data_IF_167170481030
#
_entry.id   IF_167170481030
#
_cell.length_a   1.000
_cell.length_b   1.000
_cell.length_c   1.000
_cell.angle_alpha   90.00
_cell.angle_beta   90.00
_cell.angle_gamma   90.00
#
_symmetry.space_group_name_H-M   'P 1'
#
loop_
_entity.id
_entity.type
_entity.pdbx_description
1 polymer ?
#
# COMPACT_ATOMS: atom_id res chain seq x y z
N UNK A 1 -14.90 11.20 -9.44
CA UNK A 1 -13.74 11.40 -8.44
C UNK A 1 -13.20 10.44 -7.34
N UNK A 2 -12.02 10.39 -7.09
CA UNK A 2 -11.09 9.25 -6.44
C UNK A 2 -11.85 9.43 -5.12
N UNK A 3 -11.77 7.92 -4.15
CA UNK A 3 -12.07 8.07 -2.79
C UNK A 3 -11.30 8.54 -2.33
N UNK A 4 -11.09 8.72 -0.88
CA UNK A 4 -10.27 8.93 0.20
C UNK A 4 -9.79 7.83 0.61
N UNK A 5 -10.33 6.29 0.41
CA UNK A 5 -9.78 4.97 0.73
C UNK A 5 -8.86 4.35 -0.51
N UNK A 6 -8.98 5.56 -1.66
CA UNK A 6 -8.17 4.60 -2.15
C UNK A 6 -6.88 5.71 -1.98
N UNK A 7 -6.50 6.51 -1.02
CA UNK A 7 -5.14 7.23 -0.99
C UNK A 7 -4.75 6.14 0.22
N UNK A 8 -6.06 5.93 1.41
CA UNK A 8 -5.55 5.39 2.54
C UNK A 8 -5.94 3.48 2.99
N UNK A 9 -4.80 3.37 2.46
CA UNK A 9 -5.35 1.66 2.14
C UNK A 9 -3.98 0.62 3.07
N UNK A 10 -5.11 -0.38 4.04
CA UNK A 10 -4.20 -1.11 4.60
C UNK A 10 -3.71 -2.11 3.75
N UNK A 11 -2.13 -1.98 4.03
CA UNK A 11 -1.37 -3.29 3.09
C UNK A 11 -0.18 -3.82 4.15
N UNK A 12 0.83 -4.07 4.16
CA UNK A 12 2.26 -4.70 4.05
C UNK A 12 3.15 -4.07 3.58
N UNK A 13 4.38 -3.79 4.51
CA UNK A 13 5.21 -2.85 4.05
C UNK A 13 6.24 -3.90 3.35
N UNK A 14 7.47 -3.63 2.70
CA UNK A 14 7.96 -2.20 3.05
C UNK A 14 7.38 -1.51 1.52
N UNK A 15 7.02 -2.15 0.59
CA UNK A 15 7.00 -1.05 -0.57
C UNK A 15 5.37 -1.17 -1.24
N UNK A 16 4.46 -0.28 -1.28
CA UNK A 16 3.56 -0.05 -2.32
C UNK A 16 3.48 -0.42 -3.64
N UNK A 17 5.14 -0.51 -4.20
CA UNK A 17 5.25 -0.42 -6.03
C UNK A 17 5.84 -1.82 -5.67
N UNK A 18 6.04 -2.49 -5.21
CA UNK A 18 7.16 -3.70 -5.23
C UNK A 18 7.16 -4.71 -4.47
N UNK A 19 5.81 -4.12 -3.23
CA UNK A 19 5.31 -5.58 -2.02
C UNK A 19 3.70 -5.91 -2.57
N UNK A 20 3.08 -4.74 -2.31
CA UNK A 20 1.78 -4.58 -2.59
C UNK A 20 1.47 -5.15 -3.75
N UNK A 21 1.87 -4.06 -5.00
CA UNK A 21 1.84 -4.20 -6.61
C UNK A 21 2.03 -5.96 -6.71
N UNK A 22 2.60 -6.41 -6.34
CA UNK A 22 3.32 -7.67 -6.87
C UNK A 22 2.65 -9.06 -6.09
N UNK A 23 2.02 -8.70 -4.77
CA UNK A 23 0.19 -9.56 -4.63
C UNK A 23 -0.44 -9.22 -5.56
N UNK A 24 -0.95 -8.20 -5.77
CA UNK A 24 -2.18 -8.09 -6.21
C UNK A 24 -2.04 -8.63 -8.05
N UNK A 25 -1.32 -8.44 -8.29
CA UNK A 25 -0.41 -8.83 -9.83
C UNK A 25 -0.43 -10.38 -9.97
N UNK A 26 -0.08 -11.35 -8.72
CA UNK A 26 -0.13 -12.42 -8.67
C UNK A 26 -1.67 -13.02 -8.13
N UNK A 27 -2.26 -12.58 -7.80
CA UNK A 27 -4.02 -12.72 -7.41
C UNK A 27 -4.51 -12.42 -8.43
N UNK A 28 -4.54 -11.44 -9.46
CA UNK A 28 -4.83 -11.20 -10.96
C UNK A 28 -4.57 -12.50 -11.66
N UNK A 29 -3.49 -12.68 -11.77
CA UNK A 29 -3.14 -13.62 -12.80
C UNK A 29 -3.92 -15.31 -12.33
N UNK A 30 -4.00 -15.69 -11.57
CA UNK A 30 -4.81 -16.63 -10.52
C UNK A 30 -6.24 -16.50 -10.95
N UNK A 31 -6.68 -15.17 -10.73
CA UNK A 31 -8.16 -14.77 -11.30
C UNK A 31 -8.32 -15.01 -12.91
N UNK A 32 -7.19 -14.69 -13.60
CA UNK A 32 -7.41 -15.06 -15.02
C UNK A 32 -7.53 -16.69 -15.58
N UNK A 33 -6.86 -17.20 -14.36
CA UNK A 33 -6.39 -18.67 -15.08
C UNK A 33 -7.90 -19.31 -14.35
N UNK A 34 -8.77 -18.89 -13.24
CA UNK A 34 -9.70 -19.68 -12.81
C UNK A 34 -11.25 -18.75 -14.37
N UNK A 35 -10.86 -17.67 -14.90
CA UNK A 35 -11.74 -16.85 -15.75
C UNK A 35 -11.55 -17.64 -17.12
N UNK A 36 -9.80 -17.92 -17.24
CA UNK A 36 -10.09 -19.01 -18.63
C UNK A 36 -10.57 -20.56 -18.49
N UNK A 37 -10.80 -21.19 -17.69
CA UNK A 37 -11.29 -22.71 -17.43
C UNK A 37 -9.67 -23.19 -17.54
N UNK A 38 -8.91 -22.88 -16.92
CA UNK A 38 -7.11 -23.35 -17.35
C UNK A 38 -6.41 -23.16 -15.80
N UNK A 39 -7.56 -23.27 -14.86
CA UNK A 39 -6.60 -23.50 -13.50
C UNK A 39 -6.63 -25.08 -12.93
N UNK A 40 -7.51 -25.70 -13.03
CA UNK A 40 -7.25 -27.32 -12.63
C UNK A 40 -6.58 -27.85 -12.84
N UNK A 41 -5.48 -27.33 -14.53
CA UNK A 41 -4.92 -28.08 -15.33
C UNK A 41 -3.08 -27.47 -14.86
N UNK A 42 -3.10 -26.64 -14.04
CA UNK A 42 -1.62 -25.81 -13.90
C UNK A 42 -1.01 -26.98 -13.01
N UNK A 43 0.28 -27.46 -13.44
CA UNK A 43 0.77 -28.27 -12.87
C UNK A 43 2.26 -27.03 -12.65
N UNK A 44 2.13 -26.22 -12.92
CA UNK A 44 3.86 -25.02 -12.49
C UNK A 44 3.44 -23.75 -12.84
N UNK A 45 3.83 -22.44 -12.15
CA UNK A 45 3.63 -21.17 -12.45
C UNK A 45 5.49 -20.76 -12.21
N UNK A 46 6.30 -19.75 -13.44
CA UNK A 46 6.88 -19.05 -13.54
C UNK A 46 6.43 -17.68 -13.62
N UNK A 47 7.75 -16.92 -12.71
CA UNK A 47 7.34 -15.25 -12.48
C UNK A 47 8.75 -15.12 -13.04
N UNK A 48 8.96 -13.53 -13.57
CA UNK A 48 9.79 -13.28 -13.89
C UNK A 48 9.54 -11.16 -13.15
N UNK A 49 10.65 -11.00 -12.65
CA UNK A 49 10.49 -9.61 -12.46
C UNK A 49 11.42 -8.89 -12.77
N UNK A 50 10.92 -7.62 -13.87
CA UNK A 50 11.73 -7.28 -15.12
C UNK A 50 12.11 -5.75 -14.34
N UNK A 51 12.99 -4.90 -14.74
CA UNK A 51 13.32 -3.36 -14.40
C UNK A 51 13.80 -3.04 -12.60
N UNK A 52 13.09 -2.20 -12.53
CA UNK A 52 12.77 -1.86 -11.37
C UNK A 52 12.83 -2.76 -10.55
N UNK A 53 11.87 -3.23 -10.43
CA UNK A 53 10.99 -4.40 -9.58
C UNK A 53 12.13 -5.77 -9.36
N UNK A 54 12.81 -5.92 -10.82
CA UNK A 54 14.07 -6.62 -10.53
C UNK A 54 15.08 -6.91 -9.67
N UNK A 55 15.33 -5.37 -9.93
CA UNK A 55 16.97 -4.42 -9.67
C UNK A 55 16.93 -4.18 -7.62
N UNK A 56 15.10 -4.14 -7.32
CA UNK A 56 15.61 -3.42 -5.78
C UNK A 56 14.50 -4.75 -5.27
N UNK A 57 13.95 -5.95 -5.92
CA UNK A 57 13.37 -6.46 -5.48
C UNK A 57 13.46 -7.73 -4.33
N UNK A 58 14.87 -7.82 -3.93
CA UNK A 58 15.07 -8.52 -2.95
C UNK A 58 14.85 -7.76 -2.08
N UNK A 59 15.43 -6.41 -1.67
CA UNK A 59 15.32 -5.38 -0.38
C UNK A 59 13.97 -5.18 -0.25
N UNK A 60 12.79 -4.96 -1.47
CA UNK A 60 11.51 -5.26 -0.68
C UNK A 60 10.23 -6.25 -0.49
N UNK A 61 11.46 -7.41 -0.69
CA UNK A 61 10.59 -9.06 -0.60
C UNK A 61 9.58 -8.76 -1.51
N UNK A 62 9.62 -8.70 -2.90
CA UNK A 62 9.42 -8.54 -3.67
C UNK A 62 8.91 -10.64 -4.11
N UNK A 63 9.65 -11.09 -4.02
CA UNK A 63 9.95 -12.54 -4.49
C UNK A 63 8.47 -13.33 -3.53
N UNK A 64 9.06 -13.06 -2.00
CA UNK A 64 7.78 -12.67 -1.00
C UNK A 64 6.38 -12.66 -1.57
N UNK A 65 6.24 -11.36 -1.77
CA UNK A 65 4.43 -11.02 -2.43
C UNK A 65 4.50 -11.73 -3.59
N UNK A 66 5.40 -12.21 -4.50
CA UNK A 66 4.31 -12.63 -5.60
C UNK A 66 4.15 -14.22 -5.09
N UNK A 67 5.15 -15.19 -4.20
CA UNK A 67 4.63 -16.45 -3.48
C UNK A 67 3.15 -15.94 -2.92
N UNK A 68 2.82 -15.42 -2.12
CA UNK A 68 1.96 -14.85 -1.35
C UNK A 68 0.42 -14.81 -2.23
N UNK A 69 0.64 -13.42 -2.89
CA UNK A 69 -0.35 -13.61 -4.33
C UNK A 69 -0.90 -14.76 -4.68
N UNK A 70 0.18 -15.26 -4.97
CA UNK A 70 -0.24 -16.67 -6.18
C UNK A 70 -1.14 -17.95 -4.99
N UNK A 71 -0.43 -17.70 -4.10
CA UNK A 71 -1.55 -18.39 -2.48
C UNK A 71 -2.51 -17.89 -2.13
N UNK A 72 -3.04 -17.03 -2.59
CA UNK A 72 -4.42 -16.32 -2.39
C UNK A 72 -4.51 -14.85 -1.31
N UNK A 73 -3.50 -15.16 -0.94
CA UNK A 73 -3.25 -13.64 0.08
C UNK A 73 -3.61 -12.50 -0.60
N UNK A 74 -4.66 -11.48 0.41
CA UNK A 74 -4.78 -10.28 -0.16
C UNK A 74 -3.94 -9.20 0.60
N UNK A 75 -3.58 -8.53 -0.09
CA UNK A 75 -2.23 -7.38 1.00
C UNK A 75 -3.22 -6.45 2.42
N UNK A 76 -4.77 -6.27 2.14
CA UNK A 76 -5.47 -5.66 2.99
C UNK A 76 -5.74 -6.66 4.46
N UNK A 77 -5.94 -7.82 3.72
CA UNK A 77 -6.09 -8.93 4.71
C UNK A 77 -5.24 -10.06 5.10
N UNK A 78 -3.94 -10.02 4.83
CA UNK A 78 -3.39 -10.80 5.27
C UNK A 78 -2.63 -10.83 6.79
N UNK A 79 -2.86 -11.70 7.08
CA UNK A 79 -2.08 -11.78 8.70
C UNK A 79 -0.64 -12.40 8.07
N UNK A 80 0.63 -11.24 9.16
CA UNK A 80 1.71 -11.29 8.80
C UNK A 80 2.99 -12.93 9.26
N UNK A 81 2.06 -13.59 10.18
CA UNK A 81 2.59 -14.80 10.70
C UNK A 81 1.99 -15.64 10.12
N UNK A 82 1.13 -16.26 9.33
CA UNK A 82 0.26 -17.07 8.29
C UNK A 82 1.54 -16.80 7.44
N UNK A 83 1.63 -15.61 6.89
CA UNK A 83 2.28 -15.34 5.94
C UNK A 83 3.72 -16.29 5.72
N UNK A 84 4.27 -15.72 7.02
CA UNK A 84 5.78 -16.22 7.20
C UNK A 84 5.83 -17.97 6.98
N UNK A 85 4.60 -18.03 7.53
CA UNK A 85 4.60 -19.83 7.81
C UNK A 85 4.47 -20.24 6.10
N UNK A 86 3.97 -19.62 5.79
CA UNK A 86 3.49 -20.32 3.80
C UNK A 86 4.33 -20.23 3.20
N UNK A 87 5.17 -19.19 3.13
CA UNK A 87 6.41 -18.53 2.79
C UNK A 87 7.50 -19.56 2.78
N UNK A 88 7.90 -20.19 4.38
CA UNK A 88 8.79 -20.89 5.11
C UNK A 88 8.13 -22.23 3.97
N UNK A 89 7.51 -22.70 4.29
CA UNK A 89 6.57 -24.13 4.05
C UNK A 89 7.01 -24.35 2.07
N UNK A 90 6.15 -23.27 1.54
CA UNK A 90 6.67 -23.23 0.11
C UNK A 90 8.15 -23.25 -0.05
N UNK A 91 9.14 -22.92 0.36
CA UNK A 91 10.80 -22.54 0.56
C UNK A 91 11.30 -24.38 1.20
N UNK A 92 10.59 -25.23 1.76
CA UNK A 92 11.01 -26.34 2.33
C UNK A 92 10.08 -27.23 1.34
N UNK A 93 9.04 -27.24 0.84
CA UNK A 93 8.25 -28.39 0.05
C UNK A 93 8.73 -28.06 -1.34
N UNK A 94 9.23 -27.34 -1.99
CA UNK A 94 8.89 -27.72 -3.31
C UNK A 94 7.42 -26.73 -3.74
N UNK A 95 6.36 -26.57 -3.09
CA UNK A 95 5.25 -26.87 -3.79
C UNK A 95 4.33 -25.74 -3.04
N UNK A 96 3.51 -24.97 -4.19
CA UNK A 96 3.04 -23.50 -3.61
C UNK A 96 1.36 -24.20 -3.94
N UNK A 97 0.20 -24.12 -2.64
CA UNK A 97 -1.34 -24.24 -2.82
C UNK A 97 -1.68 -22.94 -3.71
N UNK A 98 -1.77 -23.08 -4.74
CA UNK A 98 -2.50 -21.69 -5.92
C UNK A 98 -4.14 -21.63 -5.27
N UNK A 99 -3.85 -20.35 -5.31
CA UNK A 99 -5.22 -19.90 -4.42
C UNK A 99 -5.46 -20.51 -3.18
N UNK A 100 -4.44 -20.75 -2.16
CA UNK A 100 -4.65 -21.52 -1.40
C UNK A 100 -5.50 -22.83 -1.33
N UNK A 101 -6.24 -23.55 -2.43
CA UNK A 101 -7.00 -24.67 -3.18
C UNK A 101 -6.18 -25.51 -3.67
N UNK A 102 -5.04 -25.42 -4.41
CA UNK A 102 -4.65 -26.73 -5.25
C UNK A 102 -3.13 -26.77 -5.28
N UNK A 103 -2.22 -27.93 -4.92
CA UNK A 103 -0.84 -27.89 -4.98
C UNK A 103 -0.21 -27.55 -6.37
N UNK A 104 0.59 -27.05 -6.21
CA UNK A 104 1.52 -27.14 -7.43
C UNK A 104 3.01 -27.57 -7.27
N UNK A 105 3.63 -27.72 -8.55
CA UNK A 105 5.33 -27.57 -8.04
C UNK A 105 5.57 -26.20 -8.40
N UNK A 106 6.26 -25.71 -7.59
CA UNK A 106 7.31 -24.17 -7.31
C UNK A 106 8.32 -24.27 -6.55
N UNK A 107 9.11 -24.25 -7.39
CA UNK A 107 10.42 -24.23 -6.57
C UNK A 107 10.86 -22.83 -6.80
N UNK A 108 10.89 -21.76 -5.25
CA UNK A 108 10.96 -20.31 -5.97
C UNK A 108 12.48 -19.94 -6.39
N UNK A 109 13.46 -20.43 -5.86
CA UNK A 109 14.82 -20.78 -6.93
C UNK A 109 15.16 -20.50 -8.43
N UNK A 110 14.15 -20.70 -8.93
CA UNK A 110 13.89 -21.73 -10.59
C UNK A 110 12.89 -21.10 -11.38
N UNK A 111 12.10 -20.72 -10.12
CA UNK A 111 10.60 -20.18 -10.58
C UNK A 111 10.45 -18.92 -10.48
N UNK A 112 10.96 -18.57 -9.66
CA UNK A 112 11.12 -16.96 -9.59
C UNK A 112 12.47 -16.06 -10.12
N UNK A 113 12.13 -15.65 -11.38
CA UNK A 113 13.98 -15.41 -12.32
C UNK A 113 13.36 -13.65 -12.09
N UNK A 114 14.35 -13.17 -11.44
CA UNK A 114 15.11 -12.01 -11.23
C UNK A 114 15.89 -11.39 -12.56
N UNK A 115 15.19 -10.96 -13.57
CA UNK A 115 15.41 -10.63 -14.65
C UNK A 115 15.93 -9.09 -14.91
N UNK A 116 17.45 -9.01 -14.11
CA UNK A 116 17.90 -7.26 -14.19
C UNK A 116 18.74 -6.88 -15.32
N UNK A 117 18.73 -7.74 -16.50
CA UNK A 117 19.01 -7.12 -18.00
C UNK A 117 17.37 -6.80 -18.78
N UNK A 118 16.15 -7.47 -18.36
CA UNK A 118 15.06 -7.02 -19.19
C UNK A 118 14.51 -5.57 -18.58
N UNK A 119 14.34 -4.88 -19.93
CA UNK A 119 13.94 -3.35 -19.76
C UNK A 119 12.79 -3.44 -19.90
N UNK A 120 11.69 -3.44 -19.67
CA UNK A 120 10.33 -2.96 -20.00
C UNK A 120 10.48 -1.61 -20.52
N UNK A 121 9.31 -1.82 -21.60
CA UNK A 121 9.07 -0.38 -22.78
C UNK A 121 8.29 0.64 -21.90
N UNK A 122 6.92 0.01 -21.23
CA UNK A 122 5.96 0.45 -21.04
C UNK A 122 6.19 1.06 -19.49
N UNK A 123 6.95 0.84 -18.71
CA UNK A 123 6.92 0.96 -16.81
C UNK A 123 8.00 0.22 -16.75
N UNK A 124 8.57 0.53 -16.08
CA UNK A 124 9.93 0.20 -15.18
C UNK A 124 9.85 -1.19 -14.24
N UNK A 125 8.86 -1.00 -13.56
CA UNK A 125 8.48 -2.25 -12.61
C UNK A 125 7.36 -3.44 -13.69
N UNK A 126 8.17 -3.83 -14.33
CA UNK A 126 7.70 -5.22 -14.87
C UNK A 126 7.52 -6.61 -14.18
N UNK A 127 6.38 -7.43 -14.04
CA UNK A 127 6.35 -8.61 -14.09
C UNK A 127 5.48 -9.38 -15.28
N UNK A 128 6.07 -10.49 -15.65
CA UNK A 128 5.48 -11.96 -16.75
C UNK A 128 5.25 -13.17 -15.70
N UNK A 129 4.13 -13.25 -16.12
CA UNK A 129 3.60 -14.66 -15.12
C UNK A 129 3.40 -15.86 -16.52
N UNK A 130 4.03 -16.59 -15.95
CA UNK A 130 3.77 -17.70 -17.11
C UNK A 130 3.01 -19.39 -16.44
N UNK A 131 1.81 -19.65 -16.80
CA UNK A 131 0.85 -20.91 -15.70
C UNK A 131 1.40 -21.85 -17.27
N UNK A 132 1.90 -23.09 -16.47
CA UNK A 132 2.48 -24.37 -17.62
C UNK A 132 1.71 -25.63 -17.06
N UNK A 133 1.20 -26.49 -17.93
CA UNK A 133 0.71 -27.90 -17.36
C UNK A 133 1.46 -28.65 -16.98
N UNK A 134 1.26 -29.69 -16.57
CA UNK A 134 1.91 -30.97 -16.56
C UNK A 134 3.21 -31.37 -17.10
N UNK A 135 2.85 -30.92 -18.45
CA UNK A 135 3.34 -31.74 -19.81
C UNK A 135 4.81 -30.34 -20.24
N UNK A 136 4.37 -29.31 -19.52
CA UNK A 136 5.26 -27.87 -19.70
C UNK A 136 4.66 -27.14 -20.57
N UNK A 137 3.18 -27.32 -21.47
CA UNK A 137 2.34 -26.78 -22.07
C UNK A 137 2.37 -25.52 -21.58
N UNK A 138 2.14 -24.22 -22.37
CA UNK A 138 1.86 -23.01 -22.18
C UNK A 138 -0.12 -23.01 -21.91
N UNK A 139 -0.03 -22.31 -20.92
CA UNK A 139 -1.72 -22.86 -20.48
C UNK A 139 -2.08 -20.77 -20.27
N UNK A 140 -1.20 -20.14 -20.14
CA UNK A 140 -1.42 -18.67 -20.05
C UNK A 140 -0.05 -17.88 -19.65
N UNK A 141 0.25 -16.71 -20.47
CA UNK A 141 1.12 -16.05 -20.50
C UNK A 141 0.75 -14.03 -19.99
N UNK A 142 1.37 -13.57 -19.51
CA UNK A 142 0.17 -12.58 -18.84
C UNK A 142 1.58 -11.37 -18.33
N UNK A 143 1.79 -10.64 -19.00
CA UNK A 143 2.89 -9.55 -18.80
C UNK A 143 1.71 -8.02 -17.60
N UNK A 144 2.49 -7.69 -16.30
CA UNK A 144 1.61 -6.97 -15.37
C UNK A 144 2.68 -5.57 -15.15
N UNK A 145 2.19 -4.56 -14.72
CA UNK A 145 2.88 -3.83 -14.38
C UNK A 145 2.32 -3.05 -12.99
N UNK A 146 2.89 -2.84 -11.74
CA UNK A 146 3.37 -1.98 -10.93
C UNK A 146 3.35 -0.85 -11.11
N UNK A 147 2.37 0.19 -11.03
CA UNK A 147 2.51 1.70 -11.41
C UNK A 147 2.33 2.59 -10.46
N UNK A 148 2.22 1.96 -8.96
CA UNK A 148 2.88 3.01 -8.39
C UNK A 148 1.49 3.01 -6.97
N UNK A 149 1.95 3.33 -5.84
CA UNK A 149 0.79 3.40 -4.68
C UNK A 149 -0.21 2.14 -4.25
N UNK A 150 0.81 0.97 -4.84
CA UNK A 150 -0.49 -0.50 -4.99
C UNK A 150 -1.28 -0.52 -6.25
N UNK A 151 -1.78 0.19 -6.90
CA UNK A 151 -1.90 0.06 -8.48
C UNK A 151 -1.12 -0.20 -9.26
N UNK A 152 -1.74 -1.75 -10.07
CA UNK A 152 -1.62 -2.52 -10.97
C UNK A 152 -2.46 -2.33 -12.67
N UNK A 153 -0.77 -2.22 -13.43
CA UNK A 153 -1.64 -2.37 -14.85
C UNK A 153 -1.71 -3.72 -15.69
N UNK A 154 -2.51 -4.35 -16.46
CA UNK A 154 -1.77 -5.19 -17.62
C UNK A 154 -1.40 -4.16 -18.89
N UNK A 155 -0.07 -5.37 -19.03
CA UNK A 155 0.27 -4.63 -21.03
C UNK A 155 -0.45 -4.21 -21.90
N UNK A 156 -1.87 -4.57 -21.97
CA UNK A 156 -2.67 -4.60 -22.78
C UNK A 156 -3.19 -3.13 -22.24
N UNK A 157 -3.62 -2.77 -21.36
CA UNK A 157 -4.40 -1.35 -20.66
C UNK A 157 -2.87 -0.57 -20.92
N UNK A 158 -2.16 -0.82 -20.65
CA UNK A 158 -0.84 0.62 -20.97
C UNK A 158 -0.67 -0.02 -22.57
N UNK A 159 -0.43 -0.64 -23.19
CA UNK A 159 -0.18 -0.61 -24.61
C UNK A 159 -1.55 0.13 -25.42
N UNK A 160 -2.39 -0.26 -25.38
CA UNK A 160 -3.60 0.64 -25.59
C UNK A 160 -4.84 0.94 -24.36
N UNK A 161 -4.52 2.01 -23.84
CA UNK A 161 -5.49 2.93 -22.88
C UNK A 161 -6.77 2.71 -23.98
N UNK A 162 -7.78 1.75 -23.05
CA UNK A 162 -9.37 2.11 -23.62
C UNK A 162 -9.72 3.65 -23.46
N UNK A 163 -10.51 3.77 -24.63
CA UNK A 163 -10.80 5.06 -24.60
C UNK A 163 -12.05 4.35 -23.50
N UNK A 164 -12.15 5.56 -22.22
CA UNK A 164 -11.91 5.01 -20.74
C UNK A 164 -12.03 4.22 -20.15
N UNK A 165 -10.77 3.78 -20.06
CA UNK A 165 -10.24 2.79 -19.22
C UNK A 165 -9.32 3.11 -17.99
N UNK A 166 -9.29 4.42 -18.00
CA UNK A 166 -9.66 5.27 -16.79
C UNK A 166 -10.39 5.29 -15.60
N UNK A 167 -9.84 3.67 -14.74
CA UNK A 167 -11.42 3.24 -13.89
C UNK A 167 -12.07 4.38 -13.62
N UNK A 168 -13.24 3.74 -13.97
CA UNK A 168 -14.41 5.15 -14.34
C UNK A 168 -14.28 6.41 -13.33
N UNK A 169 -13.43 7.38 -13.17
CA UNK A 169 -13.63 8.31 -12.41
C UNK A 169 -14.39 9.47 -12.70
N UNK A 170 -15.42 9.29 -13.28
CA UNK A 170 -16.87 10.13 -13.75
C UNK A 170 -17.85 9.55 -13.07
N UNK A 171 -17.54 8.71 -12.29
CA UNK A 171 -18.77 8.62 -10.98
C UNK A 171 -19.20 10.40 -10.60
N UNK A 172 -20.13 10.54 -11.18
CA UNK A 172 -20.61 12.14 -11.08
C UNK A 172 -20.92 12.32 -9.07
N UNK A 173 -20.21 13.13 -8.70
CA UNK A 173 -20.35 13.25 -7.36
C UNK A 173 -20.98 14.79 -7.27
N UNK A 174 -22.03 15.12 -5.78
CA UNK A 174 -22.42 16.23 -5.70
C UNK A 174 -21.58 17.06 -5.40
N UNK A 175 -20.22 17.49 -5.49
CA UNK A 175 -19.77 18.24 -5.17
C UNK A 175 -17.85 18.01 -5.91
N UNK A 176 -18.21 17.94 -7.69
CA UNK A 176 -16.61 17.54 -7.69
C UNK A 176 -15.81 18.84 -7.67
N UNK A 177 -14.46 18.41 -7.55
CA UNK A 177 -13.20 19.08 -7.43
C UNK A 177 -11.84 18.64 -8.14
N UNK A 178 -11.45 19.57 -8.72
CA UNK A 178 -9.95 19.40 -9.85
C UNK A 178 -9.38 20.60 -9.23
N UNK A 179 -9.42 21.65 -8.15
CA UNK A 179 -8.08 22.18 -8.03
C UNK A 179 -9.08 22.42 -6.66
N UNK A 180 -7.95 23.38 -6.42
CA UNK A 180 -7.70 24.04 -4.41
C UNK A 180 -8.90 24.90 -4.48
N UNK A 181 -9.27 25.64 -5.39
CA UNK A 181 -10.36 27.24 -5.70
C UNK A 181 -11.46 26.20 -6.40
N UNK A 182 -11.39 25.56 -6.82
CA UNK A 182 -12.94 24.40 -7.12
C UNK A 182 -13.19 23.72 -5.92
N UNK A 183 -12.49 22.71 -4.74
CA UNK A 183 -12.71 22.71 -3.16
C UNK A 183 -13.52 23.75 -2.77
N UNK A 184 -12.44 24.90 -2.72
CA UNK A 184 -13.13 25.80 -1.95
C UNK A 184 -14.73 26.42 -2.30
N UNK A 185 -14.36 26.78 -3.45
CA UNK A 185 -15.97 27.36 -3.78
C UNK A 185 -17.00 26.14 -3.59
N UNK A 186 -16.73 24.89 -3.57
CA UNK A 186 -17.57 24.06 -3.47
C UNK A 186 -18.09 24.43 -1.78
N UNK A 187 -17.37 24.45 -1.04
CA UNK A 187 -17.29 24.76 0.60
C UNK A 187 -18.20 25.69 0.34
N UNK A 188 -18.04 26.95 -0.45
CA UNK A 188 -18.88 27.87 0.00
C UNK A 188 -20.64 27.84 -0.47
N UNK A 189 -20.46 27.01 -1.50
CA UNK A 189 -21.67 26.82 -2.19
C UNK A 189 -22.41 25.72 -1.42
N UNK A 190 -21.89 24.72 -1.07
CA UNK A 190 -22.74 23.89 0.49
C UNK A 190 -22.96 24.34 1.72
N UNK A 191 -22.24 25.35 1.95
CA UNK A 191 -21.61 25.48 3.42
C UNK A 191 -21.53 24.65 3.91
N UNK A 192 -20.38 23.88 3.52
CA UNK A 192 -19.40 22.69 3.89
C UNK A 192 -18.26 23.30 4.18
N UNK A 193 -17.69 22.65 5.35
CA UNK A 193 -16.40 21.95 5.61
C UNK A 193 -16.38 21.15 4.67
N UNK A 194 -14.66 20.72 4.67
CA UNK A 194 -13.73 20.33 3.56
C UNK A 194 -14.45 18.25 3.95
N UNK A 195 -14.06 18.35 4.97
CA UNK A 195 -14.43 17.01 5.47
C UNK A 195 -16.10 16.05 5.72
N UNK A 196 -16.73 17.77 5.42
CA UNK A 196 -18.18 16.99 5.22
C UNK A 196 -18.75 17.20 3.48
N UNK A 197 -17.86 18.00 2.62
CA UNK A 197 -17.86 18.06 1.57
C UNK A 197 -17.40 15.88 0.68
N UNK A 198 -16.40 15.92 1.31
CA UNK A 198 -15.87 14.47 0.70
C UNK A 198 -16.77 13.72 1.20
N UNK A 199 -17.44 13.68 2.77
CA UNK A 199 -18.24 12.54 3.08
C UNK A 199 -19.50 12.37 2.22
N UNK A 200 -20.01 13.28 2.09
CA UNK A 200 -20.72 13.51 1.11
C UNK A 200 -20.68 13.17 -0.54
N UNK A 201 -19.59 12.89 -1.26
CA UNK A 201 -18.87 12.50 -1.97
C UNK A 201 -19.05 11.30 -1.70
N UNK A 202 -18.01 10.68 -0.99
CA UNK A 202 -17.89 9.56 -0.79
C UNK A 202 -19.36 8.33 -0.73
N UNK A 203 -20.51 9.15 0.17
CA UNK A 203 -21.91 8.63 0.27
C UNK A 203 -22.36 8.10 -1.37
N UNK A 204 -22.08 8.57 -2.62
CA UNK A 204 -22.00 8.45 -3.66
C UNK A 204 -21.59 6.65 -4.16
N UNK A 205 -20.61 6.97 -3.57
CA UNK A 205 -19.72 5.27 -3.66
C UNK A 205 -20.15 4.27 -3.02
N UNK A 206 -20.53 4.58 -1.69
CA UNK A 206 -21.14 3.27 -0.68
C UNK A 206 -22.04 4.28 0.31
N UNK A 207 -22.77 2.87 1.11
CA UNK A 207 -23.46 4.05 2.33
C UNK A 207 -22.37 4.83 3.18
N UNK A 208 -22.48 5.52 3.63
CA UNK A 208 -22.12 6.53 4.81
C UNK A 208 -21.57 5.66 5.99
N UNK A 209 -22.42 4.62 6.97
CA UNK A 209 -21.54 4.22 7.25
C UNK A 209 -20.67 3.01 7.27
N UNK A 210 -20.42 2.49 6.02
CA UNK A 210 -19.29 1.79 5.02
C UNK A 210 -17.70 3.02 5.16
N UNK A 211 -17.84 3.82 4.84
CA UNK A 211 -17.04 4.73 5.02
C UNK A 211 -16.40 4.78 5.84
N UNK A 212 -17.32 5.23 7.34
CA UNK A 212 -17.10 5.67 8.36
C UNK A 212 -16.21 4.38 9.49
N UNK A 213 -16.77 3.09 9.05
CA UNK A 213 -16.33 1.93 9.60
C UNK A 213 -14.73 2.13 8.96
N UNK A 214 -14.96 1.55 7.62
CA UNK A 214 -13.35 2.12 6.91
C UNK A 214 -11.99 3.15 7.57
N UNK A 215 -13.00 4.06 7.79
CA UNK A 215 -11.75 5.32 8.26
C UNK A 215 -11.71 4.83 10.20
N UNK A 216 -12.50 4.27 10.19
CA UNK A 216 -12.24 4.04 11.71
C UNK A 216 -11.26 2.40 12.14
N UNK A 217 -11.79 1.69 10.78
CA UNK A 217 -10.33 0.17 10.45
C UNK A 217 -8.77 1.25 10.09
N UNK A 218 -8.87 1.82 9.59
CA UNK A 218 -7.69 2.90 9.23
C UNK A 218 -6.82 3.18 9.92
N UNK A 219 -8.13 4.29 10.74
CA UNK A 219 -7.07 4.81 12.40
C UNK A 219 -6.68 4.14 13.05
N UNK A 220 -7.30 2.21 13.46
CA UNK A 220 -6.91 1.42 14.04
C UNK A 220 -5.69 0.81 14.16
N UNK A 221 -5.50 0.27 12.40
CA UNK A 221 -4.07 -0.11 11.96
C UNK A 221 -3.32 0.46 12.35
N UNK A 222 -2.89 1.99 12.02
CA UNK A 222 -2.45 3.37 12.32
C UNK A 222 -1.63 3.06 13.55
N UNK A 223 -2.64 3.04 14.69
CA UNK A 223 -2.31 3.14 16.32
C UNK A 223 -1.76 1.69 16.26
N UNK A 224 -2.25 0.66 15.78
CA UNK A 224 -1.58 -0.46 16.05
C UNK A 224 -0.06 -0.74 15.68
N UNK A 225 -0.46 -0.25 14.40
CA UNK A 225 1.29 -0.30 13.29
C UNK A 225 2.29 1.12 14.81
N UNK A 226 2.19 2.18 15.51
CA UNK A 226 2.69 2.90 16.14
C UNK A 226 2.68 1.78 17.46
N UNK A 227 2.35 1.63 17.94
CA UNK A 227 2.50 0.56 19.34
C UNK A 227 3.17 -0.63 18.91
N UNK A 228 3.23 -1.54 17.67
CA UNK A 228 4.24 -2.43 17.55
C UNK A 228 5.62 -1.96 17.29
N UNK A 229 5.83 -1.03 16.29
CA UNK A 229 7.00 0.00 16.20
C UNK A 229 7.90 -0.05 18.01
N UNK A 230 6.59 1.04 18.46
CA UNK A 230 7.09 1.52 20.10
C UNK A 230 7.42 -0.15 20.69
N UNK A 231 6.94 -0.92 20.27
CA UNK A 231 7.49 -2.12 21.85
C UNK A 231 8.34 -2.80 21.11
N UNK A 232 9.16 -2.70 19.39
CA UNK A 232 10.12 -3.87 18.81
C UNK A 232 11.23 -3.21 19.08
N UNK A 233 12.32 -3.49 19.64
CA UNK A 233 13.54 -3.90 19.37
C UNK A 233 14.23 -4.30 18.38
N UNK A 234 15.37 -4.09 17.90
CA UNK A 234 16.21 -5.07 17.05
C UNK A 234 16.69 -5.09 15.56
N UNK A 235 17.19 -5.42 14.70
CA UNK A 235 18.05 -4.64 13.26
C UNK A 235 16.41 -5.09 12.69
N UNK A 236 16.66 -3.97 11.19
CA UNK A 236 16.05 -3.87 10.21
C UNK A 236 16.40 -5.19 9.18
N UNK A 237 15.24 -5.42 8.57
CA UNK A 237 15.72 -6.97 7.43
C UNK A 237 16.59 -5.83 6.67
N UNK A 238 17.42 -7.03 5.61
CA UNK A 238 18.22 -6.38 4.53
C UNK A 238 20.06 -6.45 4.96
N UNK A 239 20.70 -6.02 4.06
CA UNK A 239 22.35 -5.74 4.14
C UNK A 239 22.85 -4.45 4.83
N UNK A 240 21.70 -3.50 5.19
CA UNK A 240 22.42 -2.24 6.03
C UNK A 240 22.01 -2.31 7.20
N UNK A 241 21.42 -3.54 7.50
CA UNK A 241 21.56 -4.12 9.51
C UNK A 241 20.99 -2.51 10.65
N UNK A 242 20.70 -1.66 9.87
CA UNK A 242 19.82 -0.78 10.59
C UNK A 242 19.13 -1.28 12.01
N UNK A 243 19.89 -0.30 13.09
CA UNK A 243 19.04 -0.90 14.45
C UNK A 243 17.81 0.14 14.56
N UNK A 244 16.77 -0.72 14.88
CA UNK A 244 15.17 0.12 15.24
C UNK A 244 15.40 1.21 16.58
N UNK A 245 15.40 2.34 16.37
CA UNK A 245 15.26 3.26 17.46
C UNK A 245 14.33 3.71 18.25
N UNK A 246 13.22 3.44 17.74
CA UNK A 246 11.51 4.03 17.96
C UNK A 246 11.53 3.42 19.62
N UNK A 247 11.74 2.25 19.95
CA UNK A 247 11.77 1.91 21.28
C UNK A 247 12.33 2.43 22.36
N UNK A 248 13.64 2.65 21.54
CA UNK A 248 14.66 3.39 22.78
C UNK A 248 14.26 4.73 23.47
N UNK A 249 14.03 5.43 22.17
CA UNK A 249 13.55 6.82 21.91
C UNK A 249 11.88 7.03 23.09
N UNK A 250 10.96 5.92 22.69
CA UNK A 250 9.80 6.14 23.40
C UNK A 250 10.30 6.13 25.02
N UNK A 251 11.22 4.84 25.31
CA UNK A 251 10.99 4.73 26.72
C UNK A 251 11.54 5.72 27.38
N UNK A 252 13.18 6.44 26.62
CA UNK A 252 13.39 7.73 27.23
C UNK A 252 12.83 8.97 27.19
N UNK A 253 11.40 9.20 26.48
CA UNK A 253 10.37 10.58 26.22
C UNK A 253 9.74 10.19 28.03
N UNK A 254 9.20 8.89 28.23
CA UNK A 254 8.27 8.59 28.84
C UNK A 254 9.05 8.74 30.41
N UNK A 255 10.27 8.24 30.30
CA UNK A 255 10.95 8.24 31.40
C UNK A 255 11.57 9.85 31.86
N UNK A 256 11.85 10.99 30.77
CA UNK A 256 12.23 12.26 31.36
C UNK A 256 11.24 13.41 31.32
N UNK A 257 10.76 13.45 31.70
CA UNK A 257 8.82 14.07 31.81
C UNK A 257 9.54 15.83 32.23
N UNK A 258 10.74 16.33 32.50
CA UNK A 258 11.17 17.19 32.85
C UNK A 258 12.07 18.19 31.97
N UNK A 259 12.08 17.95 30.57
CA UNK A 259 12.84 18.67 29.73
C UNK A 259 12.05 20.25 28.93
N UNK A 260 12.29 20.51 28.23
CA UNK A 260 11.75 22.04 27.04
C UNK A 260 10.75 21.24 26.53
N UNK A 261 9.61 22.02 26.68
CA UNK A 261 7.95 21.08 25.99
C UNK A 261 8.18 21.57 24.43
N UNK A 262 9.25 22.43 23.75
CA UNK A 262 9.29 22.49 22.68
C UNK A 262 9.87 22.06 21.96
N UNK A 263 10.93 21.31 22.42
CA UNK A 263 11.95 19.80 21.89
C UNK A 263 11.47 18.33 22.05
N UNK A 264 10.55 18.46 22.89
CA UNK A 264 9.45 17.05 23.32
C UNK A 264 8.27 17.35 22.09
N UNK A 265 7.66 18.01 21.68
CA UNK A 265 7.00 17.92 20.57
C UNK A 265 7.55 17.47 19.68
N UNK A 266 8.33 17.88 19.10
CA UNK A 266 9.44 17.21 17.58
C UNK A 266 9.53 15.64 18.07
N UNK A 267 10.34 15.49 19.22
CA UNK A 267 10.59 13.91 19.72
C UNK A 267 9.41 13.27 19.99
N UNK A 268 8.29 13.55 20.43
CA UNK A 268 7.16 12.77 20.28
C UNK A 268 6.72 12.82 18.83
N UNK A 269 6.79 13.93 17.71
CA UNK A 269 6.32 13.61 16.49
C UNK A 269 7.18 12.67 15.72
N UNK A 270 8.52 12.66 15.66
CA UNK A 270 9.65 11.48 15.42
C UNK A 270 9.72 10.25 15.91
N UNK A 271 9.23 10.06 17.33
CA UNK A 271 9.28 8.84 18.23
C UNK A 271 7.89 8.14 17.16
N UNK A 272 6.66 8.41 16.73
CA UNK A 272 5.67 8.13 16.45
C UNK A 272 5.61 7.49 14.51
N UNK A 273 6.57 8.80 14.10
CA UNK A 273 6.70 8.41 12.39
C UNK A 273 7.91 7.49 12.74
N UNK A 274 8.69 7.12 13.34
CA UNK A 274 10.05 6.19 13.42
C UNK A 274 9.50 4.78 13.65
N UNK A 275 8.23 4.92 14.49
CA UNK A 275 7.83 3.37 14.65
C UNK A 275 6.76 2.89 13.81
N UNK A 276 6.33 3.67 12.60
CA UNK A 276 5.68 3.22 11.89
C UNK A 276 6.66 2.78 10.58
N UNK A 277 7.86 3.91 10.04
CA UNK A 277 8.59 3.41 8.93
C UNK A 277 9.71 2.24 9.29
N UNK A 278 9.96 2.28 10.73
CA UNK A 278 10.52 0.61 11.00
C UNK A 278 9.67 -0.64 11.08
N UNK A 279 8.38 -0.40 11.40
CA UNK A 279 7.29 -1.29 11.32
C UNK A 279 7.25 -1.16 9.49
N UNK A 280 7.35 -0.73 8.87
CA UNK A 280 7.00 -1.46 7.74
C UNK A 280 8.43 -1.34 6.60
N UNK A 281 9.66 -1.01 7.18
CA UNK A 281 10.67 -1.59 6.87
C UNK A 281 11.29 -2.77 6.75
N UNK A 282 10.45 -3.71 8.44
CA UNK A 282 10.23 -5.46 8.28
C UNK A 282 9.03 -5.69 8.14
N UNK A 283 8.36 -5.54 6.86
CA UNK A 283 6.99 -5.94 6.59
C UNK A 283 5.79 -5.80 7.58
N UNK A 284 5.55 -5.09 7.74
CA UNK A 284 4.59 -5.10 8.74
C UNK A 284 4.08 -4.90 8.31
N UNK A 285 2.34 -4.85 8.89
CA UNK A 285 1.24 -4.28 8.41
C UNK A 285 0.85 -2.29 8.69
N UNK A 286 1.12 -1.75 7.62
CA UNK A 286 0.79 -0.40 7.48
C UNK A 286 0.06 -0.09 6.67
N UNK A 287 -0.74 1.54 6.81
CA UNK A 287 -1.41 2.34 6.25
C UNK A 287 -0.83 2.68 4.81
N UNK A 288 -0.97 3.16 3.87
CA UNK A 288 -0.91 3.98 2.72
C UNK A 288 -0.97 5.35 2.79
N UNK A 289 0.42 6.37 2.86
CA UNK A 289 -0.86 7.73 3.53
C UNK A 289 0.15 8.66 2.78
N UNK A 290 0.31 8.47 1.44
CA UNK A 290 -0.48 7.89 0.19
C UNK A 290 0.68 6.76 -0.18
N UNK A 291 1.72 6.61 0.15
CA UNK A 291 2.18 5.46 -0.18
C UNK A 291 3.07 4.82 1.09
N UNK A 292 3.59 3.45 1.28
CA UNK A 292 4.01 2.94 2.42
C UNK A 292 5.42 3.65 2.78
N UNK A 293 6.17 4.13 1.82
CA UNK A 293 7.72 5.03 2.30
C UNK A 293 7.22 6.47 3.25
N UNK A 294 6.13 6.93 3.17
CA UNK A 294 5.58 8.30 3.61
C UNK A 294 4.18 7.74 4.68
N UNK A 295 4.17 6.03 5.47
CA UNK A 295 2.96 5.85 5.82
C UNK A 295 3.16 6.34 7.44
N UNK A 296 4.88 6.98 8.03
CA UNK A 296 4.89 7.26 9.26
C UNK A 296 4.46 8.84 9.58
N UNK A 297 3.80 9.42 8.53
CA UNK A 297 3.88 11.27 8.87
C UNK A 297 2.22 10.98 9.27
N UNK A 298 1.25 11.13 8.44
CA UNK A 298 0.05 11.12 9.16
C UNK A 298 -0.87 10.31 10.64
N UNK A 299 -0.19 8.96 10.79
CA UNK A 299 -0.34 8.66 12.35
C UNK A 299 0.22 9.03 12.80
N UNK A 300 1.52 9.68 13.05
CA UNK A 300 2.19 10.60 14.19
C UNK A 300 1.30 11.86 13.90
N UNK A 301 0.82 12.41 13.02
CA UNK A 301 0.10 13.95 13.67
C UNK A 301 -1.05 13.15 14.00
N UNK A 302 -1.85 12.63 13.57
CA UNK A 302 -3.28 11.96 14.55
C UNK A 302 -3.28 11.93 16.15
N UNK A 303 -1.57 10.65 16.19
CA UNK A 303 -1.59 10.09 17.54
C UNK A 303 -0.94 11.83 18.67
N UNK A 304 -0.29 12.58 18.46
CA UNK A 304 -0.45 13.77 18.87
C UNK A 304 -1.33 14.75 18.73
N UNK A 305 -2.00 15.22 17.94
CA UNK A 305 -3.22 16.05 17.93
C UNK A 305 -4.20 15.69 18.06
N UNK A 306 -5.16 14.47 17.77
CA UNK A 306 -6.14 13.93 18.20
C UNK A 306 -6.06 13.20 18.64
N UNK A 307 -5.48 12.24 20.00
CA UNK A 307 -5.55 11.55 20.62
C UNK A 307 -6.16 11.62 22.19
N UNK A 308 -5.39 12.49 22.52
CA UNK A 308 -6.04 13.03 23.62
C UNK A 308 -7.29 13.86 24.16
N UNK A 309 -8.36 13.22 23.50
CA UNK A 309 -9.37 13.97 24.03
C UNK A 309 -10.57 13.54 23.58
N UNK A 310 -11.66 13.98 24.27
CA UNK A 310 -12.81 13.02 24.70
C UNK A 310 -13.49 12.92 23.19
N UNK A 311 -13.22 13.83 21.78
CA UNK A 311 -13.92 13.71 20.47
C UNK A 311 -12.87 13.10 19.96
N UNK A 312 -11.68 12.02 20.34
CA UNK A 312 -10.59 11.91 19.11
C UNK A 312 -11.06 11.31 18.35
N UNK A 313 -12.07 10.39 18.34
CA UNK A 313 -12.45 9.39 17.00
C UNK A 313 -13.33 10.46 16.21
N UNK A 314 -14.06 11.14 16.31
CA UNK A 314 -14.68 12.67 15.00
C UNK A 314 -13.07 13.20 14.45
N UNK A 315 -12.39 13.60 15.66
CA UNK A 315 -11.09 14.32 15.17
C UNK A 315 -10.49 13.52 14.02
N UNK A 316 -9.80 12.57 13.99
CA UNK A 316 -9.52 11.59 13.36
C UNK A 316 -10.54 11.18 12.32
N UNK A 317 -11.58 11.46 12.10
CA UNK A 317 -12.62 11.01 11.23
C UNK A 317 -12.10 12.12 10.35
N UNK A 318 -12.24 13.67 10.62
CA UNK A 318 -12.49 14.28 10.22
C UNK A 318 -10.74 14.71 9.66
N UNK A 319 -10.06 14.56 10.16
CA UNK A 319 -8.39 14.81 10.00
C UNK A 319 -8.25 13.61 8.64
N UNK A 320 -8.59 12.99 8.66
CA UNK A 320 -8.69 11.66 7.56
C UNK A 320 -9.14 12.08 6.23
N UNK A 321 -10.68 12.57 6.11
CA UNK A 321 -11.53 13.59 5.33
C UNK A 321 -10.39 14.36 4.73
N UNK A 322 -10.52 15.36 5.63
CA UNK A 322 -9.61 16.62 5.04
C UNK A 322 -8.27 15.93 4.67
N UNK A 323 -7.33 15.41 4.99
CA UNK A 323 -6.31 14.78 4.40
C UNK A 323 -6.53 14.56 3.16
N UNK A 324 -7.10 13.42 2.69
CA UNK A 324 -7.78 12.81 1.87
C UNK A 324 -7.98 13.87 0.87
N UNK A 325 -8.64 14.81 1.29
CA UNK A 325 -9.32 15.92 0.27
C UNK A 325 -8.10 16.17 -0.34
N UNK A 326 -6.63 16.98 0.55
CA UNK A 326 -5.94 17.30 0.40
C UNK A 326 -4.94 16.56 -1.04
N UNK A 327 -4.48 14.69 0.18
CA UNK A 327 -3.92 14.16 -1.19
C UNK A 327 -4.84 14.31 -2.76
N UNK A 328 -5.94 13.62 -3.33
CA UNK A 328 -6.88 13.60 -3.72
C UNK A 328 -6.53 15.06 -5.61
N UNK A 329 -6.01 16.52 -4.65
CA UNK A 329 -5.75 17.37 -5.53
C UNK A 329 -4.22 16.96 -6.11
N UNK A 330 -3.55 16.43 -5.56
CA UNK A 330 -2.35 16.13 -6.08
C UNK A 330 -2.56 14.68 -6.80
N UNK A 331 -2.97 14.17 -6.63
CA UNK A 331 -3.32 12.54 -7.54
C UNK A 331 -4.03 13.06 -8.90
N UNK A 332 -5.10 13.65 -8.69
CA UNK A 332 -5.82 13.98 -9.75
C UNK A 332 -4.96 15.17 -10.84
N UNK A 333 -3.79 15.70 -10.42
CA UNK A 333 -2.92 16.14 -11.65
C UNK A 333 -1.82 16.06 -11.58
N UNK A 334 -0.88 15.14 -10.45
CA UNK A 334 0.24 14.56 -10.71
C UNK A 334 0.14 13.38 -10.54
N UNK A 335 1.63 12.38 -10.68
CA UNK A 335 1.57 10.69 -10.01
C UNK A 335 2.08 11.31 -8.72
N UNK A 336 1.46 10.22 -7.64
CA UNK A 336 2.00 10.44 -6.33
C UNK A 336 2.94 8.78 -5.67
N UNK A 337 3.45 8.86 -7.97
CA UNK A 337 4.64 7.27 -7.91
C UNK A 337 6.22 8.18 -7.38
N UNK A 338 6.73 7.95 -6.75
CA UNK A 338 8.21 8.30 -6.06
C UNK A 338 8.65 7.96 -7.50
N UNK A 339 8.25 7.15 -7.80
CA UNK A 339 9.29 6.26 -9.61
C UNK A 339 8.93 7.82 -10.81
N UNK A 340 8.21 8.45 -10.55
CA UNK A 340 7.75 9.59 -11.61
C UNK A 340 7.79 10.88 -10.97
N UNK A 341 7.56 11.17 -9.72
CA UNK A 341 7.87 12.93 -9.26
C UNK A 341 8.89 12.73 -8.07
N UNK A 342 9.39 11.55 -7.94
CA UNK A 342 10.46 11.71 -6.77
C UNK A 342 9.88 11.33 -5.56
N UNK A 343 10.40 11.97 -4.29
CA UNK A 343 9.94 12.10 -2.73
C UNK A 343 9.27 12.91 -2.40
N UNK A 344 9.10 14.20 -3.24
CA UNK A 344 8.01 15.25 -2.97
C UNK A 344 6.62 14.71 -3.70
N UNK A 345 6.63 13.82 -3.97
CA UNK A 345 5.04 13.34 -4.56
C UNK A 345 4.96 12.02 -3.82
N UNK A 346 5.56 11.98 -2.31
CA UNK A 346 4.78 10.73 -1.43
C UNK A 346 5.48 11.63 -0.52
N UNK A 347 6.23 11.69 -0.06
CA UNK A 347 6.72 12.41 1.56
C UNK A 347 6.22 14.15 1.45
N UNK A 348 6.66 14.56 0.59
CA UNK A 348 5.98 15.70 0.33
C UNK A 348 4.31 15.84 0.87
N UNK A 349 3.64 15.17 -0.40
CA UNK A 349 1.99 15.02 -0.60
C UNK A 349 1.61 14.47 1.31
N UNK A 350 2.31 13.54 1.88
CA UNK A 350 1.63 13.07 2.59
C UNK A 350 2.24 14.49 3.93
N UNK A 351 3.29 15.01 4.07
CA UNK A 351 3.29 16.23 4.62
C UNK A 351 2.21 17.46 4.57
N UNK A 352 1.82 17.72 3.56
CA UNK A 352 0.60 18.30 3.33
C UNK A 352 -0.85 17.78 3.30
N UNK A 353 -1.11 16.73 3.08
CA UNK A 353 -2.08 15.92 3.75
C UNK A 353 -2.06 16.17 5.26
N UNK A 354 -1.07 15.87 5.94
CA UNK A 354 -1.18 16.23 7.52
C UNK A 354 -1.17 17.74 7.64
N UNK A 355 -0.98 18.64 7.15
CA UNK A 355 -0.51 19.89 7.56
C UNK A 355 -2.07 20.43 7.62
N UNK A 356 -2.95 19.89 6.23
CA UNK A 356 -4.58 20.33 6.12
C UNK A 356 -5.37 19.63 7.05
N UNK A 357 -4.92 18.26 7.31
CA UNK A 357 -6.02 17.45 8.64
C UNK A 357 -6.01 18.16 9.85
#
# INVERSE_FOLDING_TARGET
MLSVLDLFRVGIGPSSSHTVGPIRIAARFVDALEQSGAFDRVGRVQVELQGSLALTGEGHASPKAVMLGLAGFGPETLDPDEAELTVARIGETLSLKLAGRMPIRFDPATDIIVACDVIPALHPNGMRLTAHDEQGGVLLDETWFSTGGGFIASQRQLERPVEDDLVPTQISVPYAFTSAAELIQMCEQGDLAIEQLVLANEDVLRPRAETIAALDRIADVMRGCIERGLAKDGLLPGKLKVKRRAAALWKKLNDDRGSNEREQLFDWLNVYAMAVNEENAAGGQVVTAPTNGAAGIIPAVIQHYCSDTDDSVDRTRRFLLTAGAIGILYKQRASISGAEMGCQGEVGVACSMAAGG
#
